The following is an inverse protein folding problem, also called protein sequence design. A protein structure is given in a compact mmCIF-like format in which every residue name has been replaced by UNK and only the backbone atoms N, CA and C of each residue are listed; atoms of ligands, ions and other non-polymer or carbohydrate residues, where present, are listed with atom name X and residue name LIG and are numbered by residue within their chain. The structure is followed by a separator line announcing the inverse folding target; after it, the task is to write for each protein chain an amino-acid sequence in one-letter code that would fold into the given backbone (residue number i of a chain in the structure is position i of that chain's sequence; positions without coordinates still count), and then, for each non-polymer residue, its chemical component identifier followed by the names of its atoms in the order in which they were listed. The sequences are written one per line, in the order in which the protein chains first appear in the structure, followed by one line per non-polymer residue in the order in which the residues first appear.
data_IF_000563803698
#
_entry.id   IF_000563803698
#
_cell.length_a   1.000
_cell.length_b   1.000
_cell.length_c   1.000
_cell.angle_alpha   90.00
_cell.angle_beta   90.00
_cell.angle_gamma   90.00
#
_symmetry.space_group_name_H-M   'P 1'
#
loop_
_entity.id
_entity.type
_entity.pdbx_description
1 polymer ?
#
# COMPACT_ATOMS: atom_id res chain seq x y z
N UNK A 1 -0.46 -29.78 56.88
CA UNK A 1 -1.08 -28.54 56.60
C UNK A 1 -0.28 -28.50 55.21
N UNK A 2 -0.89 -29.53 54.23
CA UNK A 2 0.22 -29.53 53.14
C UNK A 2 -0.49 -28.58 51.71
N UNK A 3 0.52 -27.55 51.62
CA UNK A 3 0.72 -26.62 50.58
C UNK A 3 0.45 -26.18 49.13
N UNK A 4 -1.28 -26.18 49.12
CA UNK A 4 -1.76 -26.34 48.11
C UNK A 4 -1.41 -25.18 46.78
N UNK A 5 -0.17 -24.14 47.64
CA UNK A 5 0.02 -22.94 46.91
C UNK A 5 0.88 -22.92 45.66
N UNK A 6 1.61 -24.13 45.57
CA UNK A 6 2.78 -24.04 44.80
C UNK A 6 2.10 -24.91 43.12
N UNK A 7 1.35 -25.60 43.15
CA UNK A 7 0.87 -25.74 41.51
C UNK A 7 0.07 -24.66 41.04
N UNK A 8 -0.47 -24.06 42.17
CA UNK A 8 -1.37 -23.01 41.43
C UNK A 8 -0.44 -21.21 40.56
N UNK A 9 0.93 -21.60 41.39
CA UNK A 9 1.88 -20.26 40.96
C UNK A 9 2.12 -20.99 39.12
N UNK A 10 2.83 -22.08 39.22
CA UNK A 10 3.26 -22.88 38.13
C UNK A 10 2.47 -23.00 36.73
N UNK A 11 0.73 -23.15 37.30
CA UNK A 11 0.09 -23.02 35.97
C UNK A 11 0.22 -21.78 35.39
N UNK A 12 -0.09 -20.76 36.43
CA UNK A 12 -0.26 -19.27 35.92
C UNK A 12 0.64 -18.62 35.40
N UNK A 13 2.06 -19.04 35.60
CA UNK A 13 3.15 -19.01 34.59
C UNK A 13 3.27 -19.14 33.16
N UNK A 14 3.03 -20.49 33.03
CA UNK A 14 2.45 -21.14 31.92
C UNK A 14 1.52 -20.73 31.12
N UNK A 15 0.51 -20.07 32.16
CA UNK A 15 -0.74 -19.79 31.15
C UNK A 15 -0.11 -18.25 30.45
N UNK A 16 0.79 -17.83 31.61
CA UNK A 16 1.17 -15.86 31.32
C UNK A 16 2.21 -16.47 29.53
N UNK A 17 3.02 -16.88 29.52
CA UNK A 17 4.20 -18.12 28.47
C UNK A 17 2.93 -17.94 27.37
N UNK A 18 2.10 -18.79 27.23
CA UNK A 18 0.71 -19.11 26.41
C UNK A 18 0.04 -17.81 26.00
N UNK A 19 -0.08 -16.87 26.79
CA UNK A 19 -0.84 -15.74 26.33
C UNK A 19 -0.09 -14.42 25.84
N UNK A 20 1.44 -14.47 26.28
CA UNK A 20 2.66 -13.23 25.74
C UNK A 20 2.54 -13.90 24.16
N UNK A 21 2.79 -15.10 23.77
CA UNK A 21 2.55 -15.93 22.53
C UNK A 21 1.67 -15.64 21.81
N UNK A 22 0.59 -15.32 21.94
CA UNK A 22 -0.57 -14.98 21.13
C UNK A 22 -0.71 -13.40 21.16
N UNK A 23 -0.05 -12.34 22.09
CA UNK A 23 -0.13 -10.70 22.17
C UNK A 23 1.34 -10.38 21.37
N UNK A 24 1.79 -11.55 21.20
CA UNK A 24 3.48 -10.91 20.44
C UNK A 24 3.45 -10.82 19.04
N UNK A 25 2.69 -10.94 18.45
CA UNK A 25 2.33 -11.27 16.86
C UNK A 25 0.98 -9.76 16.60
N UNK A 26 1.07 -8.85 17.45
CA UNK A 26 -0.17 -7.68 16.81
C UNK A 26 0.75 -6.97 15.93
N UNK A 27 1.63 -7.52 14.88
CA UNK A 27 2.32 -7.02 13.80
C UNK A 27 1.25 -7.72 12.60
N UNK A 28 -0.04 -6.98 12.80
CA UNK A 28 -0.83 -7.24 11.17
C UNK A 28 -0.34 -6.43 10.50
N UNK A 29 0.24 -4.93 10.94
CA UNK A 29 0.54 -3.85 10.08
C UNK A 29 1.90 -3.89 9.32
N UNK A 30 2.04 -5.20 8.55
CA UNK A 30 3.58 -4.92 7.72
C UNK A 30 3.17 -5.50 6.45
N UNK A 31 1.92 -6.89 6.31
CA UNK A 31 1.61 -6.76 4.86
C UNK A 31 1.31 -5.26 3.84
N UNK A 32 2.24 -4.83 3.70
CA UNK A 32 1.71 -3.62 2.60
C UNK A 32 0.64 -4.24 1.33
N UNK A 33 -0.37 -4.39 1.57
CA UNK A 33 -1.32 -5.16 0.82
C UNK A 33 -1.39 -4.32 -0.50
N UNK A 34 -0.30 -5.11 -0.99
CA UNK A 34 -0.42 -4.64 -2.51
C UNK A 34 -1.35 -4.67 -3.41
N UNK A 35 -2.17 -5.99 -2.81
CA UNK A 35 -3.70 -5.89 -3.82
C UNK A 35 -4.88 -4.19 -3.42
N UNK A 36 -4.13 -3.72 -2.77
CA UNK A 36 -4.84 -2.65 -3.11
C UNK A 36 -4.69 -1.83 -4.26
N UNK A 37 -3.53 -2.06 -5.00
CA UNK A 37 -3.18 -1.20 -5.75
C UNK A 37 -3.49 -1.92 -7.12
N UNK A 38 -4.23 -3.17 -6.72
CA UNK A 38 -5.18 -4.54 -7.71
C UNK A 38 -6.52 -4.03 -8.03
N UNK A 39 -7.32 -3.37 -9.57
CA UNK A 39 -8.29 -3.66 -9.52
C UNK A 39 -9.46 -4.51 -9.46
N UNK A 40 -8.63 -5.50 -9.07
CA UNK A 40 -9.10 -7.01 -9.55
C UNK A 40 -9.88 -7.59 -7.94
N UNK A 41 -9.05 -7.17 -7.33
CA UNK A 41 -9.14 -7.19 -5.61
C UNK A 41 -9.41 -6.34 -4.71
N UNK A 42 -9.49 -4.75 -5.09
CA UNK A 42 -9.88 -3.90 -4.21
C UNK A 42 -10.09 -2.27 -5.13
N UNK A 43 -11.03 -1.63 -4.63
CA UNK A 43 -11.13 -0.40 -4.84
C UNK A 43 -10.20 0.61 -5.21
N UNK A 44 -10.16 1.21 -6.47
CA UNK A 44 -8.67 1.64 -6.82
C UNK A 44 -9.49 3.24 -6.42
N UNK A 45 -9.29 3.92 -5.51
CA UNK A 45 -9.33 5.20 -4.62
C UNK A 45 -8.55 6.59 -5.32
N UNK A 46 -8.66 7.91 -5.73
CA UNK A 46 -8.14 8.46 -6.64
C UNK A 46 -7.98 9.24 -5.59
N UNK A 47 -7.26 10.95 -5.32
CA UNK A 47 -5.76 10.08 -5.99
C UNK A 47 -5.06 9.45 -5.53
N UNK A 48 -5.31 8.65 -4.35
CA UNK A 48 -4.31 7.28 -3.84
C UNK A 48 -3.75 6.37 -4.78
N UNK A 49 -4.70 6.40 -5.46
CA UNK A 49 -3.96 4.57 -6.41
C UNK A 49 -2.93 5.49 -7.54
N UNK A 50 -2.59 7.03 -7.57
CA UNK A 50 -1.86 7.39 -8.77
C UNK A 50 -0.49 7.45 -8.35
N UNK A 51 -0.32 6.87 -7.01
CA UNK A 51 0.84 6.69 -5.90
C UNK A 51 1.28 4.86 -6.28
N UNK A 52 0.27 4.15 -6.58
CA UNK A 52 1.04 2.96 -6.96
C UNK A 52 2.26 2.50 -7.77
N UNK A 53 3.00 1.64 -7.50
CA UNK A 53 4.27 1.60 -8.36
C UNK A 53 3.57 1.18 -9.70
N UNK A 54 3.92 1.43 -10.72
CA UNK A 54 3.36 1.02 -12.19
C UNK A 54 3.77 0.21 -12.86
N UNK A 55 4.93 -0.36 -12.26
CA UNK A 55 5.30 -1.90 -12.51
C UNK A 55 5.31 -2.69 -11.42
N UNK A 56 4.11 -2.86 -10.90
CA UNK A 56 3.29 -4.10 -10.17
C UNK A 56 2.22 -4.47 -11.78
N UNK A 57 2.57 -5.63 -11.98
CA UNK A 57 1.82 -6.18 -13.41
C UNK A 57 0.93 -6.91 -12.97
N UNK A 58 -0.40 -6.14 -12.76
CA UNK A 58 -1.64 -6.51 -12.33
C UNK A 58 -2.35 -6.67 -13.88
N UNK A 59 -2.51 -7.68 -14.13
CA UNK A 59 -3.37 -7.57 -15.95
C UNK A 59 -2.21 -7.73 -16.56
N UNK A 60 -2.29 -7.31 -17.89
CA UNK A 60 -1.50 -7.30 -19.33
C UNK A 60 -1.19 -5.68 -19.06
N UNK A 61 0.04 -5.60 -20.25
CA UNK A 61 0.58 -4.66 -20.68
C UNK A 61 0.46 -4.25 -21.48
N UNK A 62 -0.09 -3.01 -22.37
CA UNK A 62 -0.76 -2.68 -23.20
C UNK A 62 0.40 -0.92 -24.02
N UNK A 63 0.68 -1.58 -25.20
CA UNK A 63 1.09 0.44 -25.67
C UNK A 63 0.21 1.57 -25.48
N UNK A 64 -1.14 0.67 -25.54
CA UNK A 64 -2.12 2.13 -25.40
C UNK A 64 -2.94 1.92 -24.44
N UNK A 65 -2.40 1.92 -22.85
CA UNK A 65 -2.23 2.38 -21.90
C UNK A 65 -1.35 3.13 -21.30
N UNK A 66 -1.42 3.80 -19.81
CA UNK A 66 -0.95 4.62 -19.65
C UNK A 66 -0.81 4.97 -17.74
N UNK A 67 0.07 5.18 -17.24
CA UNK A 67 0.31 5.59 -15.99
C UNK A 67 0.92 6.42 -15.33
N UNK A 68 0.77 7.04 -14.44
CA UNK A 68 1.35 8.42 -13.78
C UNK A 68 2.73 7.82 -13.40
N UNK A 69 3.47 8.77 -13.74
CA UNK A 69 4.94 8.81 -13.44
C UNK A 69 5.43 10.15 -12.51
N UNK A 70 5.19 9.74 -11.37
CA UNK A 70 5.07 11.03 -9.70
C UNK A 70 6.95 11.50 -9.65
N UNK A 71 7.83 10.80 -10.62
CA UNK A 71 9.12 11.42 -11.09
C UNK A 71 9.33 12.63 -11.76
N UNK A 72 8.42 12.47 -13.23
CA UNK A 72 8.24 13.14 -14.68
C UNK A 72 7.28 13.82 -14.09
N UNK A 73 6.47 13.54 -13.66
CA UNK A 73 5.34 14.16 -13.02
C UNK A 73 4.13 14.03 -14.92
N UNK A 74 4.17 13.10 -15.35
CA UNK A 74 3.48 12.87 -16.39
C UNK A 74 2.86 12.00 -16.39
N UNK A 75 2.26 11.67 -17.59
CA UNK A 75 1.09 10.23 -17.99
C UNK A 75 2.28 9.26 -18.92
N UNK A 76 2.98 8.30 -18.67
CA UNK A 76 3.65 7.89 -19.56
C UNK A 76 2.75 6.42 -20.44
N UNK A 77 3.46 6.38 -21.47
CA UNK A 77 2.74 4.82 -22.16
C UNK A 77 3.71 3.39 -21.49
N UNK A 78 2.95 2.82 -21.90
CA UNK A 78 2.45 1.09 -21.32
C UNK A 78 2.60 0.94 -19.53
N UNK A 79 0.83 1.08 -19.40
CA UNK A 79 0.72 0.95 -18.36
C UNK A 79 0.00 -0.43 -18.19
N UNK A 80 -0.28 -1.15 -16.36
CA UNK A 80 -0.64 -2.34 -16.24
C UNK A 80 -2.15 -2.07 -16.41
N UNK A 81 -2.89 -3.37 -16.79
CA UNK A 81 -4.00 -2.74 -16.96
C UNK A 81 -4.86 -2.79 -15.40
N UNK A 82 -5.00 -3.71 -14.73
CA UNK A 82 -5.77 -3.86 -13.42
C UNK A 82 -4.78 -3.04 -12.39
N UNK A 83 -3.95 -2.60 -12.69
CA UNK A 83 -2.83 -1.81 -12.16
C UNK A 83 -4.01 -0.19 -11.36
N UNK A 84 -4.05 0.06 -10.47
CA UNK A 84 -4.61 1.20 -9.99
C UNK A 84 -4.05 2.32 -10.99
N UNK A 85 -2.93 2.58 -10.87
CA UNK A 85 -2.23 3.47 -11.82
C UNK A 85 -2.06 2.73 -13.32
N UNK A 86 -2.83 2.09 -13.59
CA UNK A 86 -3.33 2.24 -15.19
C UNK A 86 -4.36 2.85 -15.49
N UNK A 87 -4.33 3.09 -16.84
CA UNK A 87 -5.42 3.78 -17.16
C UNK A 87 -5.42 3.95 -18.92
N UNK A 88 -6.78 3.35 -19.53
CA UNK A 88 -7.09 3.08 -21.08
C UNK A 88 -6.49 4.56 -21.83
N UNK A 89 -6.36 5.81 -21.55
CA UNK A 89 -6.35 6.81 -22.28
C UNK A 89 -5.49 7.92 -21.68
N UNK A 90 -4.69 8.53 -22.36
CA UNK A 90 -3.53 9.73 -21.77
C UNK A 90 -4.53 10.75 -20.84
N UNK A 91 -5.79 11.33 -20.90
CA UNK A 91 -6.66 11.84 -20.81
C UNK A 91 -6.96 11.68 -19.62
N UNK A 92 -7.58 10.61 -19.40
CA UNK A 92 -8.17 9.98 -18.28
C UNK A 92 -7.40 9.97 -17.29
N UNK A 93 -5.62 9.70 -17.27
CA UNK A 93 -4.75 9.91 -16.61
C UNK A 93 -4.20 11.44 -16.05
N UNK A 94 -4.10 12.09 -17.08
CA UNK A 94 -3.91 13.37 -16.95
C UNK A 94 -5.02 14.14 -16.02
N UNK A 95 -6.27 13.86 -16.09
CA UNK A 95 -7.25 14.00 -15.57
C UNK A 95 -8.11 13.82 -14.20
N UNK A 96 -6.73 12.51 -13.48
CA UNK A 96 -7.64 11.61 -12.54
C UNK A 96 -5.87 12.06 -11.59
N UNK A 97 -4.65 12.18 -12.27
CA UNK A 97 -3.34 12.38 -11.01
C UNK A 97 -2.87 13.65 -10.96
N UNK A 98 -3.04 14.80 -11.80
CA UNK A 98 -2.52 15.84 -12.43
C UNK A 98 -3.39 17.14 -11.37
N UNK A 99 -4.02 17.42 -11.50
CA UNK A 99 -5.25 18.39 -10.71
C UNK A 99 -4.95 18.59 -9.13
N UNK A 100 -4.76 17.61 -8.36
CA UNK A 100 -4.04 18.10 -7.02
C UNK A 100 -2.61 18.43 -6.96
N UNK A 101 -1.55 17.81 -7.87
CA UNK A 101 -0.24 17.61 -7.86
C UNK A 101 0.43 19.11 -8.69
N UNK A 102 -0.31 19.65 -9.31
CA UNK A 102 -0.15 20.72 -9.94
C UNK A 102 0.24 22.40 -9.57
N UNK A 103 -0.54 22.13 -7.95
CA UNK A 103 -0.74 23.16 -7.41
C UNK A 103 0.71 22.81 -6.34
N UNK A 104 1.62 21.71 -6.45
CA UNK A 104 2.74 21.08 -5.37
C UNK A 104 4.20 22.19 -6.07
N UNK A 105 4.47 22.40 -7.55
CA UNK A 105 5.33 22.66 -7.68
C UNK A 105 6.03 24.12 -7.44
N UNK A 106 5.10 25.03 -6.34
CA UNK A 106 6.21 25.58 -6.21
C UNK A 106 6.55 25.38 -4.49
N UNK A 107 6.43 24.36 -3.84
CA UNK A 107 7.11 24.04 -2.50
C UNK A 107 8.22 23.11 -2.64
N UNK A 108 8.25 22.42 -3.16
CA UNK A 108 9.47 21.47 -3.43
C UNK A 108 11.13 22.21 -4.28
N UNK A 109 11.33 23.07 -4.60
CA UNK A 109 12.23 23.52 -5.00
C UNK A 109 13.23 24.23 -4.00
N UNK A 110 13.34 23.32 -2.64
CA UNK A 110 14.02 23.69 -1.21
C UNK A 110 14.66 23.13 -1.14
N UNK A 111 15.82 22.10 -1.71
CA UNK A 111 16.59 21.32 -0.88
C UNK A 111 17.59 20.54 -1.55
N UNK A 112 18.63 20.34 -1.87
CA UNK A 112 19.95 20.99 -1.14
C UNK A 112 20.96 21.52 -1.46
N UNK A 113 21.82 21.94 -0.72
CA UNK A 113 23.01 22.50 -0.61
C UNK A 113 24.55 21.37 -0.78
#
# INVERSE_FOLDING_TARGET
MASTQVPSVMLLSIAIIFFQGAYATTNVDARLDLTVCNREEGQCTYPDGCDCDPNLAFGERFQNTYFYNAVTQQCEENGYEDNCNGFETRTLCENTCLPNRRGNRGANRGGNR
#
